data_IF_893036073361
#
_entry.id   IF_893036073361
#
_cell.length_a   1.000
_cell.length_b   1.000
_cell.length_c   1.000
_cell.angle_alpha   90.00
_cell.angle_beta   90.00
_cell.angle_gamma   90.00
#
_symmetry.space_group_name_H-M   'P 1'
#
loop_
_entity.id
_entity.type
_entity.pdbx_description
1 polymer ?
#
# COMPACT_ATOMS: atom_id res chain seq x y z
N UNK A 1 -13.94 -18.64 24.23
CA UNK A 1 -15.45 -17.76 23.32
C UNK A 1 -15.34 -19.44 22.74
N UNK A 2 -16.36 -20.01 22.67
CA UNK A 2 -16.53 -21.09 22.21
C UNK A 2 -17.47 -20.76 20.70
N UNK A 3 -17.24 -20.76 19.74
CA UNK A 3 -17.82 -20.32 18.00
C UNK A 3 -18.30 -21.78 17.60
N UNK A 4 -19.60 -21.51 17.08
CA UNK A 4 -20.77 -22.42 16.21
C UNK A 4 -19.49 -23.17 14.72
N UNK A 5 -19.94 -24.10 14.93
CA UNK A 5 -19.41 -24.43 13.34
C UNK A 5 -20.11 -23.67 12.28
N UNK A 6 -21.27 -22.94 12.31
CA UNK A 6 -22.13 -21.99 11.19
C UNK A 6 -21.26 -20.74 11.52
N UNK A 7 -20.79 -20.55 12.52
CA UNK A 7 -20.02 -19.07 12.59
C UNK A 7 -19.00 -19.08 11.83
N UNK A 8 -18.07 -20.26 12.17
CA UNK A 8 -16.82 -20.53 11.56
C UNK A 8 -16.48 -20.37 10.51
N UNK A 9 -17.84 -21.17 9.57
CA UNK A 9 -17.84 -21.17 7.87
C UNK A 9 -17.88 -20.09 7.91
N UNK A 10 -19.38 -19.25 8.22
CA UNK A 10 -19.70 -17.81 7.90
C UNK A 10 -18.71 -16.90 7.86
N UNK A 11 -17.42 -16.76 9.15
CA UNK A 11 -16.49 -16.34 8.61
C UNK A 11 -15.63 -16.19 7.72
N UNK A 12 -15.13 -17.65 7.51
CA UNK A 12 -14.30 -18.10 6.76
C UNK A 12 -14.74 -17.39 5.35
N UNK A 13 -15.88 -17.53 5.08
CA UNK A 13 -16.84 -17.39 3.69
C UNK A 13 -16.46 -15.62 3.35
N UNK A 14 -16.28 -15.07 4.36
CA UNK A 14 -15.93 -13.57 4.52
C UNK A 14 -14.66 -13.50 4.16
N UNK A 15 -13.48 -14.04 4.93
CA UNK A 15 -12.33 -13.87 5.08
C UNK A 15 -11.98 -14.79 3.29
N UNK A 16 -12.19 -15.59 2.67
CA UNK A 16 -12.10 -15.61 1.26
C UNK A 16 -12.69 -14.92 0.37
N UNK A 17 -13.91 -14.20 0.84
CA UNK A 17 -14.21 -12.96 -0.05
C UNK A 17 -13.21 -12.00 -0.19
N UNK A 18 -12.47 -11.45 0.85
CA UNK A 18 -11.86 -10.42 1.24
C UNK A 18 -10.52 -10.57 0.50
N UNK A 19 -9.75 -12.25 0.68
CA UNK A 19 -8.84 -12.77 -0.35
C UNK A 19 -8.90 -12.03 -1.91
N UNK A 20 -10.17 -12.74 -2.32
CA UNK A 20 -10.40 -12.26 -3.48
C UNK A 20 -10.51 -11.42 -4.51
N UNK A 21 -11.18 -10.41 -3.54
CA UNK A 21 -11.52 -9.13 -4.07
C UNK A 21 -9.97 -8.31 -4.30
N UNK A 22 -9.08 -8.94 -2.84
CA UNK A 22 -7.84 -8.07 -2.91
C UNK A 22 -6.84 -8.37 -3.96
N UNK A 23 -6.75 -9.71 -4.47
CA UNK A 23 -5.94 -10.30 -5.35
C UNK A 23 -6.45 -9.47 -6.53
N UNK A 24 -7.41 -9.09 -6.96
CA UNK A 24 -8.46 -8.77 -8.10
C UNK A 24 -7.75 -6.80 -8.40
N UNK A 25 -7.69 -6.16 -6.84
CA UNK A 25 -7.58 -5.22 -6.86
C UNK A 25 -5.97 -4.82 -7.31
N UNK A 26 -5.04 -5.79 -6.49
CA UNK A 26 -4.21 -6.00 -6.59
C UNK A 26 -3.16 -6.15 -8.17
N UNK A 27 -3.75 -7.31 -9.20
CA UNK A 27 -3.91 -7.06 -10.12
C UNK A 27 -3.46 -6.18 -11.25
N UNK A 28 -4.81 -4.66 -10.78
CA UNK A 28 -4.35 -3.59 -11.39
C UNK A 28 -3.27 -2.92 -11.00
N UNK A 29 -2.83 -2.95 -9.43
CA UNK A 29 -1.63 -2.12 -9.59
C UNK A 29 -0.40 -2.77 -9.75
N UNK A 30 -0.27 -3.93 -9.79
CA UNK A 30 0.74 -4.88 -10.39
C UNK A 30 1.09 -4.41 -12.03
N UNK A 31 -0.12 -4.33 -12.85
CA UNK A 31 0.47 -3.96 -13.88
C UNK A 31 0.46 -2.12 -14.19
N UNK A 32 0.15 -1.33 -12.99
CA UNK A 32 0.54 -0.37 -13.25
C UNK A 32 2.03 0.15 -12.84
N UNK A 33 2.79 -0.86 -11.32
CA UNK A 33 3.93 -0.71 -11.35
C UNK A 33 4.78 -1.28 -12.22
N UNK A 34 4.56 -2.66 -13.17
CA UNK A 34 5.15 -3.04 -14.16
C UNK A 34 4.83 -2.06 -15.08
N UNK A 35 4.42 -1.64 -15.48
CA UNK A 35 4.23 -0.26 -16.68
C UNK A 35 5.10 0.71 -16.81
N UNK A 36 5.58 0.79 -15.24
CA UNK A 36 6.74 1.97 -14.52
C UNK A 36 8.52 1.16 -14.56
N UNK A 37 8.43 0.01 -14.72
CA UNK A 37 9.28 -0.94 -14.35
C UNK A 37 10.00 -1.29 -13.04
N UNK A 38 8.86 -1.25 -12.60
CA UNK A 38 8.68 -1.70 -11.00
C UNK A 38 7.70 -2.48 -10.44
N UNK A 39 7.63 -2.82 -8.87
CA UNK A 39 7.35 -3.95 -8.17
C UNK A 39 6.61 -3.24 -7.34
N UNK A 40 5.58 -3.72 -6.90
CA UNK A 40 4.44 -2.88 -6.34
C UNK A 40 5.15 -2.28 -5.11
N UNK A 41 5.81 -2.85 -3.98
CA UNK A 41 6.53 -1.93 -3.27
C UNK A 41 7.29 -1.28 -3.35
N UNK A 42 8.18 -1.33 -4.54
CA UNK A 42 8.81 -0.08 -5.15
C UNK A 42 8.32 0.97 -5.38
N UNK A 43 6.99 0.96 -6.06
CA UNK A 43 5.95 1.95 -6.32
C UNK A 43 5.17 2.54 -5.09
N UNK A 44 5.14 1.66 -4.00
CA UNK A 44 4.42 2.14 -2.76
C UNK A 44 5.41 3.13 -2.11
N UNK A 45 6.43 2.44 -1.90
CA UNK A 45 7.91 2.90 -0.79
C UNK A 45 8.47 4.24 -2.02
N UNK A 46 8.10 4.73 -3.17
CA UNK A 46 8.79 5.98 -3.68
C UNK A 46 7.59 6.85 -3.69
N UNK A 47 6.43 6.63 -4.18
CA UNK A 47 5.30 7.16 -3.71
C UNK A 47 5.24 7.78 -2.29
N UNK A 48 5.60 7.22 -1.26
CA UNK A 48 5.64 7.54 0.00
C UNK A 48 6.90 8.73 0.27
N UNK A 49 8.11 8.35 -0.85
CA UNK A 49 9.33 8.93 -0.62
C UNK A 49 9.37 10.40 -0.99
N UNK A 50 8.61 10.27 -2.00
CA UNK A 50 8.24 11.71 -3.21
C UNK A 50 6.88 12.64 -2.07
N UNK A 51 6.41 12.07 -1.54
CA UNK A 51 5.47 12.95 -0.52
C UNK A 51 5.96 13.30 0.37
N UNK A 52 7.03 12.67 1.18
CA UNK A 52 7.97 12.89 2.60
C UNK A 52 9.03 13.11 2.68
N UNK A 53 9.59 14.35 1.69
CA UNK A 53 11.01 14.31 1.56
C UNK A 53 11.70 14.45 2.78
N UNK A 54 13.07 13.59 2.53
CA UNK A 54 13.58 13.66 3.88
C UNK A 54 13.48 12.65 4.78
N UNK A 55 12.83 11.40 4.63
CA UNK A 55 11.83 10.47 4.87
C UNK A 55 13.15 9.33 5.39
N UNK A 56 13.13 9.35 6.82
CA UNK A 56 14.00 7.61 6.84
C UNK A 56 13.82 6.83 6.75
N UNK A 57 14.30 5.51 6.50
CA UNK A 57 14.41 3.93 6.49
C UNK A 57 13.24 3.63 7.52
N UNK A 58 13.55 3.76 8.91
CA UNK A 58 12.64 3.69 9.87
C UNK A 58 10.95 4.53 9.74
N UNK A 59 11.15 5.80 8.99
CA UNK A 59 9.50 5.98 8.88
C UNK A 59 8.87 5.60 7.98
N UNK A 60 9.51 5.31 6.86
CA UNK A 60 9.22 4.81 5.66
C UNK A 60 8.71 3.45 6.29
N UNK A 61 9.14 2.94 6.99
CA UNK A 61 9.34 1.11 7.63
C UNK A 61 7.67 1.33 8.09
N UNK A 62 7.96 2.16 9.40
CA UNK A 62 6.41 3.05 10.07
C UNK A 62 5.27 2.91 9.41
N UNK A 63 5.09 3.97 8.71
CA UNK A 63 4.24 4.31 7.78
C UNK A 63 3.50 3.57 6.98
N UNK A 64 4.60 2.52 6.30
CA UNK A 64 3.42 1.79 5.52
C UNK A 64 3.00 0.25 5.91
N UNK A 65 4.08 0.17 7.29
CA UNK A 65 3.47 -1.11 7.87
C UNK A 65 4.43 -2.53 7.12
N UNK A 66 5.81 -2.36 6.66
CA UNK A 66 6.15 -3.35 5.92
C UNK A 66 7.55 -3.99 6.80
N UNK A 67 8.13 -5.11 6.67
CA UNK A 67 8.89 -5.50 7.07
C UNK A 67 9.77 -4.44 6.83
N UNK A 68 11.13 -4.15 7.65
CA UNK A 68 12.29 -3.47 7.52
C UNK A 68 12.81 -3.62 6.59
N UNK A 69 13.31 -5.40 6.00
CA UNK A 69 13.93 -6.01 5.58
C UNK A 69 13.26 -5.67 3.97
N UNK A 70 12.01 -5.77 4.03
CA UNK A 70 11.20 -5.71 2.38
C UNK A 70 11.46 -4.20 2.07
N UNK A 71 11.36 -3.01 3.02
CA UNK A 71 11.34 -1.44 2.67
C UNK A 71 13.21 -1.57 1.96
N UNK A 72 13.63 -1.99 2.90
CA UNK A 72 15.53 -1.80 2.45
C UNK A 72 15.95 -1.99 1.22
N UNK A 73 15.54 -3.70 0.75
CA UNK A 73 15.64 -3.97 -0.91
C UNK A 73 14.59 -3.26 -1.80
N UNK A 74 13.56 -2.87 -1.32
CA UNK A 74 13.02 -1.82 -2.66
C UNK A 74 13.65 -0.50 -2.58
N UNK A 75 14.28 0.20 -1.18
CA UNK A 75 15.06 1.21 -1.60
C UNK A 75 16.24 1.07 -2.58
N UNK A 76 16.75 -0.27 -1.85
CA UNK A 76 18.35 -0.26 -3.11
C UNK A 76 17.81 -0.24 -4.22
N UNK A 77 16.94 -1.58 -4.90
CA UNK A 77 16.18 -0.80 -5.91
C UNK A 77 16.16 0.02 -6.71
N UNK A 78 15.19 0.79 -5.74
CA UNK A 78 14.93 2.18 -6.48
C UNK A 78 16.33 2.99 -6.67
N UNK A 79 16.99 2.91 -5.88
CA UNK A 79 18.36 3.82 -5.68
C UNK A 79 19.51 3.19 -6.99
N UNK A 80 19.03 2.23 -7.08
CA UNK A 80 20.06 1.17 -8.54
C UNK A 80 19.20 1.96 -9.56
N UNK A 81 17.93 1.83 -9.77
CA UNK A 81 17.43 2.53 -10.93
C UNK A 81 17.25 4.42 -11.07
N UNK A 82 17.92 4.38 -10.21
CA UNK A 82 18.27 6.33 -10.35
C UNK A 82 17.08 7.15 -10.01
N UNK A 83 16.11 6.15 -8.89
CA UNK A 83 14.72 6.63 -8.94
C UNK A 83 14.79 7.55 -7.20
N UNK A 84 15.61 7.40 -6.27
CA UNK A 84 16.14 7.51 -5.21
C UNK A 84 17.18 8.07 -4.68
N UNK A 85 17.38 8.33 -3.94
CA UNK A 85 18.86 9.12 -3.61
C UNK A 85 19.16 8.61 -1.98
N UNK A 86 20.35 8.52 -1.43
CA UNK A 86 20.64 8.37 -0.06
C UNK A 86 21.34 9.91 0.25
N UNK A 87 20.78 10.45 1.39
CA UNK A 87 21.91 11.53 2.01
C UNK A 87 21.84 11.65 3.32
N UNK A 88 22.97 11.43 4.06
CA UNK A 88 23.29 11.19 5.26
C UNK A 88 23.03 12.65 5.68
N UNK A 89 21.88 12.59 7.34
CA UNK A 89 21.76 13.37 7.97
C UNK A 89 22.58 14.14 8.41
N UNK A 90 22.35 15.49 8.08
CA UNK A 90 23.43 16.25 9.07
C UNK A 90 23.35 16.90 10.91
N UNK A 91 21.83 16.08 10.91
CA UNK A 91 22.14 16.17 12.53
C UNK A 91 22.03 15.02 13.27
N UNK A 92 22.28 13.63 12.19
CA UNK A 92 22.56 12.76 12.98
C UNK A 92 22.96 11.18 12.18
N UNK A 93 24.30 11.45 12.42
CA UNK A 93 25.33 10.74 11.67
C UNK A 93 24.79 9.00 11.19
N UNK A 94 24.02 8.05 12.22
CA UNK A 94 23.23 7.42 11.97
C UNK A 94 22.14 7.03 11.03
N UNK A 95 21.66 8.57 11.10
CA UNK A 95 20.19 8.28 10.06
C UNK A 95 20.62 8.92 8.49
N UNK A 96 20.27 7.97 7.76
CA UNK A 96 20.07 8.20 6.05
C UNK A 96 18.72 9.23 6.07
N UNK A 97 18.82 10.16 5.57
CA UNK A 97 17.65 10.44 4.35
C UNK A 97 17.20 10.12 2.81
N UNK A 98 16.25 9.44 2.45
CA UNK A 98 15.75 9.42 1.20
C UNK A 98 14.90 10.63 0.82
N UNK A 99 15.14 10.73 -0.60
CA UNK A 99 14.86 11.40 -1.36
C UNK A 99 14.76 11.01 -3.01
N UNK A 100 13.38 11.79 -3.52
CA UNK A 100 13.84 11.27 -4.72
C UNK A 100 14.53 11.44 -5.70
N UNK A 101 15.10 11.40 -6.75
CA UNK A 101 15.00 12.38 -8.07
C UNK A 101 14.04 12.80 -8.80
N UNK A 102 14.89 13.38 -9.85
CA UNK A 102 14.19 13.97 -11.23
C UNK A 102 12.97 13.52 -11.57
N UNK A 103 14.18 12.11 -11.75
CA UNK A 103 13.27 10.82 -12.87
C UNK A 103 12.30 10.15 -11.54
N UNK A 104 12.91 9.87 -10.64
CA UNK A 104 11.54 9.24 -9.48
C UNK A 104 10.65 10.07 -9.19
N UNK A 105 10.84 11.57 -9.05
CA UNK A 105 9.23 12.30 -9.14
C UNK A 105 8.77 12.17 -10.56
N UNK A 106 9.12 12.33 -10.85
CA UNK A 106 7.92 11.44 -12.76
C UNK A 106 7.39 10.56 -12.76
N UNK A 107 8.26 9.32 -12.16
CA UNK A 107 7.52 8.34 -12.06
C UNK A 107 6.75 7.93 -11.43
N UNK A 108 7.05 8.50 -9.74
CA UNK A 108 6.01 8.69 -8.48
C UNK A 108 4.64 8.93 -9.40
N UNK A 109 4.95 10.44 -10.22
CA UNK A 109 3.73 11.31 -10.46
C UNK A 109 2.28 10.32 -11.57
N UNK A 110 3.52 9.86 -12.58
CA UNK A 110 2.88 8.44 -13.14
C UNK A 110 2.09 7.53 -12.76
N UNK A 111 2.77 7.19 -11.84
CA UNK A 111 2.11 6.12 -10.93
C UNK A 111 0.23 6.37 -10.77
N UNK A 112 0.48 7.61 -9.47
CA UNK A 112 -0.48 8.36 -9.32
C UNK A 112 -1.36 8.59 -10.19
N UNK A 113 -0.93 9.25 -11.35
CA UNK A 113 -2.09 9.75 -12.41
C UNK A 113 -3.12 8.69 -12.96
N UNK A 114 -1.82 7.23 -12.91
CA UNK A 114 -2.59 5.91 -13.54
C UNK A 114 -3.54 5.94 -12.74
N UNK A 115 -3.58 5.75 -11.70
CA UNK A 115 -4.42 5.35 -10.40
C UNK A 115 -5.24 3.78 -10.68
N UNK A 116 -4.52 2.86 -11.59
CA UNK A 116 -5.33 1.83 -12.43
C UNK A 116 -6.33 0.96 -10.95
N UNK A 117 -5.97 0.65 -10.18
CA UNK A 117 -6.61 0.12 -9.37
C UNK A 117 -7.83 0.61 -8.66
N UNK A 118 -7.70 2.19 -8.65
CA UNK A 118 -8.94 3.35 -7.85
C UNK A 118 -9.84 3.12 -8.96
N UNK A 119 -9.32 3.90 -10.37
CA UNK A 119 -10.63 3.47 -11.60
C UNK A 119 -11.11 2.56 -11.71
N UNK A 120 -10.35 1.15 -11.63
CA UNK A 120 -11.02 -0.25 -11.27
C UNK A 120 -12.18 -0.49 -10.48
N UNK A 121 -11.87 0.07 -8.91
CA UNK A 121 -13.00 -0.27 -8.24
C UNK A 121 -14.04 1.04 -8.44
N UNK A 122 -13.82 2.04 -9.13
CA UNK A 122 -14.55 3.20 -9.50
C UNK A 122 -15.39 2.53 -10.08
N UNK A 123 -15.12 2.26 -11.38
CA UNK A 123 -16.03 1.06 -12.63
C UNK A 123 -16.93 0.16 -11.87
N UNK A 124 -16.14 -0.79 -11.21
CA UNK A 124 -16.95 -2.12 -10.32
C UNK A 124 -18.10 -1.26 -9.77
N UNK A 125 -18.07 -0.10 -9.40
CA UNK A 125 -19.23 0.03 -7.91
C UNK A 125 -19.94 0.97 -8.30
N UNK A 126 -20.30 1.42 -10.08
CA UNK A 126 -21.53 1.94 -10.91
C UNK A 126 -22.27 1.15 -10.88
N UNK A 127 -22.46 0.03 -10.69
CA UNK A 127 -23.69 -1.07 -10.27
C UNK A 127 -24.20 -1.00 -8.98
N UNK A 128 -23.43 -0.05 -8.33
CA UNK A 128 -24.12 -0.37 -6.46
C UNK A 128 -24.92 1.19 -6.27
N UNK A 129 -25.24 0.87 -5.38
CA UNK A 129 -26.27 2.51 -4.98
C UNK A 129 -25.48 2.85 -4.25
N UNK A 130 -26.00 4.70 -3.84
CA UNK A 130 -24.93 5.10 -2.69
C UNK A 130 -24.65 4.35 -1.60
N UNK A 131 -26.20 4.14 -0.83
CA UNK A 131 -26.18 3.32 0.50
C UNK A 131 -25.77 2.28 0.39
N UNK A 132 -25.66 1.33 -0.72
CA UNK A 132 -24.53 0.05 -0.60
C UNK A 132 -23.03 0.03 -0.31
N UNK A 133 -22.53 1.33 -1.12
CA UNK A 133 -20.76 2.09 -0.99
C UNK A 133 -20.90 2.46 0.34
N UNK A 134 -22.01 3.27 1.40
CA UNK A 134 -21.77 3.95 2.65
C UNK A 134 -21.50 2.59 3.21
N UNK A 135 -22.38 1.79 3.42
CA UNK A 135 -22.68 0.35 3.73
C UNK A 135 -21.44 -0.45 3.87
N UNK A 136 -20.95 -0.57 2.78
CA UNK A 136 -19.52 -1.68 2.87
C UNK A 136 -18.61 -0.69 3.18
N UNK A 137 -18.52 0.48 3.01
CA UNK A 137 -17.08 1.26 3.81
C UNK A 137 -17.60 1.07 5.20
N UNK A 138 -18.80 1.62 5.92
CA UNK A 138 -18.85 1.15 7.19
C UNK A 138 -18.46 -0.21 7.73
N UNK A 139 -19.06 -0.98 6.95
CA UNK A 139 -18.70 -1.99 7.84
C UNK A 139 -17.33 -2.65 7.85
N UNK A 140 -16.58 -2.26 6.49
CA UNK A 140 -15.32 -2.54 6.88
C UNK A 140 -14.41 -1.84 7.67
N UNK A 141 -14.58 -0.35 8.39
CA UNK A 141 -14.01 0.22 9.47
C UNK A 141 -14.44 -0.41 10.50
N UNK A 142 -15.55 -0.84 10.67
CA UNK A 142 -16.05 -1.37 12.06
C UNK A 142 -15.30 -2.58 12.21
N UNK A 143 -15.23 -3.78 11.26
CA UNK A 143 -14.42 -5.01 11.70
C UNK A 143 -13.68 -4.96 11.34
N UNK A 144 -12.58 -3.90 10.89
CA UNK A 144 -10.97 -3.46 11.15
C UNK A 144 -11.01 -2.79 12.62
N UNK A 145 -11.61 -1.81 12.87
CA UNK A 145 -11.80 -1.84 14.71
C UNK A 145 -11.51 -2.84 15.10
N UNK A 146 -12.64 -3.78 15.24
CA UNK A 146 -13.15 -4.96 16.17
C UNK A 146 -11.69 -6.16 15.77
N UNK A 147 -11.14 -5.81 14.66
CA UNK A 147 -9.76 -6.91 14.73
C UNK A 147 -8.43 -6.34 15.29
N UNK A 148 -8.33 -5.26 15.48
CA UNK A 148 -7.50 -4.25 16.49
C UNK A 148 -7.55 -5.03 17.62
N UNK A 149 -8.94 -4.51 18.06
CA UNK A 149 -8.93 -4.71 19.50
C UNK A 149 -8.68 -5.81 19.76
N UNK A 150 -9.14 -7.08 19.16
CA UNK A 150 -8.64 -8.50 19.47
C UNK A 150 -7.00 -9.08 19.77
N UNK A 151 -6.48 -8.31 18.52
CA UNK A 151 -5.02 -8.03 18.66
C UNK A 151 -4.13 -7.42 19.82
N UNK A 152 -4.60 -6.49 20.34
CA UNK A 152 -4.11 -5.43 21.55
C UNK A 152 -4.17 -6.39 22.82
#
# INVERSE_FOLDING_TARGET
MEFSNLDLKQAGEIVQSFISVNKAIIKFTQDNASSLGLKVQQMGVLNWISSNPGSTLKAVTEQLDIPKSTVSVSIDGLVNLGLVEREQSKENRREVNLKVTIKGRDISQKSIKNASSYKAVASALEKFSKEDIDSLLHMHKSLLSSLKEINS
#
